data_IF_347611546851
#
_entry.id   IF_347611546851
#
_cell.length_a   1.000
_cell.length_b   1.000
_cell.length_c   1.000
_cell.angle_alpha   90.00
_cell.angle_beta   90.00
_cell.angle_gamma   90.00
#
_symmetry.space_group_name_H-M   'P 1'
#
loop_
_entity.id
_entity.type
_entity.pdbx_description
1 polymer ?
#
# COMPACT_ATOMS: atom_id res chain seq x y z
N UNK A 1 6.37 7.81 -10.56
CA UNK A 1 5.59 8.90 -9.50
C UNK A 1 5.35 7.93 -8.00
N UNK A 2 4.65 6.85 -8.79
CA UNK A 2 4.09 6.10 -6.71
C UNK A 2 5.69 5.71 -6.19
N UNK A 3 7.05 5.67 -6.82
CA UNK A 3 7.91 5.34 -5.16
C UNK A 3 8.21 6.78 -5.11
N UNK A 4 8.07 7.50 -5.33
CA UNK A 4 8.46 9.01 -4.50
C UNK A 4 7.30 9.26 -3.81
N UNK A 5 6.25 9.30 -3.98
CA UNK A 5 5.25 9.47 -3.11
C UNK A 5 5.52 8.50 -1.72
N UNK A 6 5.84 7.67 -1.79
CA UNK A 6 5.99 6.29 -1.19
C UNK A 6 6.78 6.16 -0.17
N UNK A 7 8.32 7.17 -0.87
CA UNK A 7 9.13 7.63 -0.29
C UNK A 7 9.02 9.13 0.92
N UNK A 8 8.07 10.11 0.36
CA UNK A 8 7.35 10.78 1.35
C UNK A 8 6.85 11.12 2.02
N UNK A 9 6.19 9.77 1.90
CA UNK A 9 5.11 9.45 3.01
C UNK A 9 5.57 8.78 4.54
N UNK A 10 6.97 7.62 3.89
CA UNK A 10 7.23 7.60 4.86
C UNK A 10 9.08 8.35 5.53
N UNK A 11 9.22 9.52 5.35
CA UNK A 11 9.70 10.56 5.70
C UNK A 11 8.70 11.30 6.16
N UNK A 12 7.23 10.74 6.77
CA UNK A 12 6.51 11.33 7.16
C UNK A 12 5.52 12.61 6.90
N UNK A 13 5.88 12.95 5.60
CA UNK A 13 5.11 14.31 5.01
C UNK A 13 3.71 14.03 4.90
N UNK A 14 2.65 15.15 5.09
CA UNK A 14 1.58 14.78 4.49
C UNK A 14 0.95 15.14 3.08
N UNK A 15 -0.11 15.05 2.87
CA UNK A 15 -0.75 14.79 1.79
C UNK A 15 -0.64 15.88 0.83
N UNK A 16 -1.32 16.98 1.55
CA UNK A 16 -1.04 18.45 1.25
C UNK A 16 0.74 18.68 0.62
N UNK A 17 1.63 18.79 1.35
CA UNK A 17 2.92 19.16 1.60
C UNK A 17 3.98 18.17 0.08
N UNK A 18 3.23 16.87 -0.55
CA UNK A 18 3.39 16.30 -1.06
C UNK A 18 2.78 16.17 -2.64
N UNK A 19 1.87 17.14 -2.61
CA UNK A 19 0.74 17.64 -3.57
C UNK A 19 1.75 19.02 -4.03
N UNK A 20 1.91 19.61 -3.33
CA UNK A 20 2.98 20.67 -3.46
C UNK A 20 3.99 20.89 -3.90
N UNK A 21 4.72 20.11 -3.75
CA UNK A 21 6.17 19.57 -4.06
C UNK A 21 6.27 18.89 -5.37
N UNK A 22 5.17 17.97 -5.59
CA UNK A 22 4.55 17.14 -6.90
C UNK A 22 4.33 17.81 -8.17
N UNK A 23 3.88 19.12 -7.42
CA UNK A 23 2.95 19.65 -8.97
C UNK A 23 1.56 18.74 -8.71
N UNK A 24 0.84 17.91 -7.68
CA UNK A 24 -0.18 17.58 -7.52
C UNK A 24 -1.05 17.81 -7.39
N UNK A 25 -2.73 17.12 -7.42
CA UNK A 25 -3.56 17.20 -7.08
C UNK A 25 -3.85 16.15 -5.47
N UNK A 26 -4.05 16.61 -4.66
CA UNK A 26 -4.55 16.08 -3.78
C UNK A 26 -5.11 14.43 -3.51
N UNK A 27 -6.17 14.44 -4.20
CA UNK A 27 -7.10 13.16 -4.93
C UNK A 27 -5.88 12.35 -5.43
N UNK A 28 -5.04 12.76 -6.38
CA UNK A 28 -3.75 11.95 -7.14
C UNK A 28 -2.78 11.71 -5.73
N UNK A 29 -2.23 12.15 -5.13
CA UNK A 29 -1.54 11.89 -4.09
C UNK A 29 -2.36 10.79 -3.41
N UNK A 30 -3.49 10.76 -2.95
CA UNK A 30 -4.22 10.20 -1.95
C UNK A 30 -4.43 8.90 -2.82
N UNK A 31 -4.63 8.42 -4.02
CA UNK A 31 -4.92 7.35 -4.93
C UNK A 31 -3.61 6.34 -4.90
N UNK A 32 -2.54 6.85 -5.26
CA UNK A 32 -1.01 6.89 -5.27
C UNK A 32 -0.53 6.33 -4.19
N UNK A 33 -0.84 6.38 -2.88
CA UNK A 33 -1.23 6.26 -1.07
C UNK A 33 -1.67 4.69 -1.13
N UNK A 34 -3.07 5.03 -1.49
CA UNK A 34 -3.55 3.51 -0.92
C UNK A 34 -3.25 2.40 -2.01
N UNK A 35 -3.47 2.67 -3.70
CA UNK A 35 -2.39 1.92 -4.20
C UNK A 35 -1.27 0.82 -3.91
N UNK A 36 -0.38 2.02 -3.28
CA UNK A 36 0.87 1.65 -2.71
C UNK A 36 0.78 1.07 -1.30
N UNK A 37 0.40 1.34 -0.32
CA UNK A 37 0.08 0.95 1.05
C UNK A 37 -0.19 -0.19 1.16
N UNK A 38 -1.31 -0.82 -0.02
CA UNK A 38 -1.91 -1.85 0.32
C UNK A 38 -1.07 -3.39 -0.46
N UNK A 39 0.20 -2.46 -1.67
CA UNK A 39 0.86 -3.51 -1.91
C UNK A 39 1.93 -3.74 -1.66
N UNK A 40 2.36 -2.67 -0.50
CA UNK A 40 3.61 -3.09 0.60
C UNK A 40 3.07 -4.07 1.33
N UNK A 41 1.55 -3.68 2.26
CA UNK A 41 1.18 -4.64 3.30
C UNK A 41 1.16 -6.15 2.79
N UNK A 42 0.96 -6.08 1.86
CA UNK A 42 0.45 -7.79 1.25
C UNK A 42 2.13 -8.38 0.32
N UNK A 43 3.17 -7.78 -0.01
CA UNK A 43 4.18 -7.63 -0.78
C UNK A 43 4.91 -9.52 -0.08
N UNK A 44 5.18 -9.55 0.92
CA UNK A 44 5.49 -11.08 1.67
C UNK A 44 4.85 -11.65 1.97
N UNK A 45 3.38 -11.94 1.89
CA UNK A 45 2.27 -12.73 2.59
C UNK A 45 2.05 -14.15 0.87
N UNK A 46 2.37 -15.15 1.55
CA UNK A 46 1.91 -16.08 1.00
C UNK A 46 0.62 -16.20 1.14
N UNK A 47 -0.33 -15.80 -0.39
CA UNK A 47 -1.41 -16.60 -0.33
C UNK A 47 -2.39 -18.07 -1.16
N UNK A 48 -2.92 -18.51 0.04
CA UNK A 48 -2.97 -19.84 -0.45
C UNK A 48 -4.23 -19.87 -1.66
N UNK A 49 -4.15 -20.82 -2.61
CA UNK A 49 -4.82 -20.45 -3.57
C UNK A 49 -6.56 -20.02 -3.78
N UNK A 50 -7.22 -19.92 -4.07
CA UNK A 50 -8.08 -19.28 -4.25
C UNK A 50 -9.37 -20.81 -3.80
N UNK A 51 -9.28 -21.68 -4.06
CA UNK A 51 -9.79 -23.55 -3.66
C UNK A 51 -9.35 -23.98 -2.73
N UNK A 52 -7.98 -23.12 -1.97
CA UNK A 52 -7.45 -23.95 -0.73
C UNK A 52 -8.38 -23.20 0.36
N UNK A 53 -9.32 -23.64 1.09
CA UNK A 53 -9.94 -23.40 2.37
C UNK A 53 -8.98 -23.34 3.46
N UNK A 54 -8.98 -22.05 4.36
CA UNK A 54 -8.07 -21.72 5.84
C UNK A 54 -7.66 -22.96 6.45
N UNK A 55 -8.79 -23.32 6.90
CA UNK A 55 -9.37 -24.56 7.54
C UNK A 55 -8.16 -26.28 7.31
N UNK A 56 -7.85 -26.03 6.04
CA UNK A 56 -6.36 -26.92 5.77
C UNK A 56 -5.40 -26.91 6.43
N UNK A 57 -4.90 -25.68 6.06
CA UNK A 57 -3.54 -25.11 5.88
C UNK A 57 -3.31 -24.96 7.47
N UNK A 58 -3.88 -24.64 8.95
CA UNK A 58 -3.80 -24.59 10.11
C UNK A 58 -4.63 -25.36 10.58
N UNK A 59 -3.88 -26.92 11.10
CA UNK A 59 -4.78 -27.22 11.95
C UNK A 59 -4.85 -26.87 13.36
N UNK A 60 -6.21 -26.40 13.95
CA UNK A 60 -6.38 -26.23 15.10
C UNK A 60 -6.81 -27.01 15.77
N UNK A 61 -5.94 -27.65 16.72
CA UNK A 61 -6.50 -28.87 17.71
C UNK A 61 -6.96 -28.03 18.62
#
# INVERSE_FOLDING_TARGET
>A
MSKIVIRLVGEGKTDTEIAEMLGMDGDEVFRLKQLSGLKEAFKNKEFSKSWEEFTKKYEWD
#
